data_IF_375688868970
#
_entry.id   IF_375688868970
#
_cell.length_a   1.000
_cell.length_b   1.000
_cell.length_c   1.000
_cell.angle_alpha   90.00
_cell.angle_beta   90.00
_cell.angle_gamma   90.00
#
_symmetry.space_group_name_H-M   'P 1'
#
loop_
_entity.id
_entity.type
_entity.pdbx_description
1 polymer ?
#
# COMPACT_ATOMS: atom_id res chain seq x y z
N UNK A 1 -24.30 -0.10 -11.17
CA UNK A 1 -23.26 -0.54 -12.43
C UNK A 1 -22.08 -0.90 -11.90
N UNK A 2 -22.15 -2.67 -11.68
CA UNK A 2 -20.47 -3.09 -11.11
C UNK A 2 -19.75 -3.25 -11.99
N UNK A 3 -18.85 -3.34 -12.28
CA UNK A 3 -17.67 -3.20 -12.84
C UNK A 3 -17.56 -4.70 -13.57
N UNK A 4 -17.23 -4.81 -14.88
CA UNK A 4 -17.25 -6.50 -15.25
C UNK A 4 -15.65 -6.98 -14.96
N UNK A 5 -15.76 -8.20 -14.72
CA UNK A 5 -14.52 -8.94 -14.05
C UNK A 5 -13.20 -8.86 -14.53
N UNK A 6 -13.38 -8.76 -15.74
CA UNK A 6 -12.06 -9.13 -16.84
C UNK A 6 -11.89 -7.33 -16.91
N UNK A 7 -12.51 -6.50 -16.73
CA UNK A 7 -12.49 -4.84 -17.16
C UNK A 7 -11.31 -4.57 -15.11
N UNK A 8 -12.02 -5.42 -14.02
CA UNK A 8 -11.69 -4.78 -12.51
C UNK A 8 -10.39 -5.57 -12.67
N UNK A 9 -9.95 -7.17 -13.27
CA UNK A 9 -8.57 -7.42 -13.70
C UNK A 9 -7.55 -7.03 -14.15
N UNK A 10 -7.96 -6.29 -15.10
CA UNK A 10 -7.06 -5.67 -15.88
C UNK A 10 -6.45 -4.33 -14.91
N UNK A 11 -7.31 -3.71 -14.65
CA UNK A 11 -6.89 -2.49 -13.58
C UNK A 11 -6.07 -3.29 -12.72
N UNK A 12 -6.22 -3.89 -11.70
CA UNK A 12 -5.88 -4.71 -10.74
C UNK A 12 -4.43 -5.31 -11.21
N UNK A 13 -4.01 -5.39 -12.20
CA UNK A 13 -2.95 -6.14 -12.97
C UNK A 13 -2.05 -4.67 -13.17
N UNK A 14 -2.56 -3.43 -13.40
CA UNK A 14 -1.77 -2.12 -13.52
C UNK A 14 -1.10 -2.14 -12.52
N UNK A 15 -2.71 -2.00 -11.32
CA UNK A 15 -1.86 -1.47 -9.72
C UNK A 15 -1.15 -2.71 -9.28
N UNK A 16 -1.17 -4.20 -9.27
CA UNK A 16 0.04 -5.16 -9.35
C UNK A 16 1.35 -4.44 -9.99
N UNK A 17 1.69 -4.15 -10.84
CA UNK A 17 2.78 -3.76 -11.70
C UNK A 17 3.46 -2.64 -10.69
N UNK A 18 2.46 -1.57 -10.68
CA UNK A 18 3.12 -0.36 -9.48
C UNK A 18 3.29 -1.07 -7.94
N UNK A 19 2.39 -1.79 -7.70
CA UNK A 19 2.75 -2.30 -6.06
C UNK A 19 4.34 -3.56 -6.39
N UNK A 20 4.62 -3.64 -7.40
CA UNK A 20 5.70 -4.85 -7.46
C UNK A 20 6.90 -4.22 -7.93
N UNK A 21 6.52 -3.23 -8.84
CA UNK A 21 7.75 -2.14 -9.10
C UNK A 21 8.16 -0.80 -7.93
N UNK A 22 7.49 -0.53 -6.91
CA UNK A 22 7.63 -0.03 -5.59
C UNK A 22 8.12 -0.90 -4.68
N UNK A 23 8.00 -1.63 -4.40
CA UNK A 23 8.29 -2.97 -3.80
C UNK A 23 9.80 -3.53 -4.19
N UNK A 24 10.11 -3.94 -5.04
CA UNK A 24 11.42 -3.86 -6.01
C UNK A 24 12.20 -3.21 -5.88
N UNK A 25 12.12 -1.57 -6.18
CA UNK A 25 12.88 -0.62 -5.73
C UNK A 25 13.36 -0.17 -4.43
N UNK A 26 12.24 -0.43 -3.32
CA UNK A 26 12.58 -0.67 -2.46
C UNK A 26 13.19 -1.53 -2.02
N UNK A 27 13.30 -2.96 -1.94
CA UNK A 27 14.54 -3.43 -2.08
C UNK A 27 16.06 -3.73 -2.28
N UNK A 28 16.00 -3.09 -3.61
CA UNK A 28 17.12 -2.42 -4.19
C UNK A 28 17.80 -1.36 -3.53
N UNK A 29 17.06 -0.48 -2.98
CA UNK A 29 17.73 0.47 -1.76
C UNK A 29 18.12 -0.09 -0.75
N UNK A 30 17.41 -1.35 -0.03
CA UNK A 30 18.12 -2.04 0.98
C UNK A 30 19.36 -3.08 0.56
N UNK A 31 19.88 -3.44 -0.64
CA UNK A 31 20.96 -4.09 -0.78
C UNK A 31 22.10 -2.76 -0.83
N UNK A 32 21.61 -1.86 -1.46
CA UNK A 32 22.55 -0.35 -1.55
C UNK A 32 22.78 -0.08 -0.57
N UNK A 33 22.12 -0.02 0.49
CA UNK A 33 22.65 0.39 2.45
C UNK A 33 23.67 -0.55 2.46
N UNK A 34 22.75 -1.96 2.59
CA UNK A 34 23.98 -2.92 2.98
C UNK A 34 25.22 -2.63 2.70
N UNK A 35 25.10 -2.78 1.36
CA UNK A 35 26.54 -2.44 0.83
C UNK A 35 27.20 -1.69 0.93
N UNK A 36 26.93 -0.50 1.77
CA UNK A 36 27.62 0.06 2.13
C UNK A 36 27.70 -0.13 4.00
N UNK A 37 27.71 -0.80 4.53
CA UNK A 37 27.77 -1.26 5.38
C UNK A 37 26.77 -0.59 6.71
N UNK A 38 25.45 -0.36 5.99
CA UNK A 38 24.59 0.05 7.27
C UNK A 38 23.44 -0.87 7.22
N UNK A 39 22.45 -0.56 8.56
CA UNK A 39 21.30 -1.38 8.72
C UNK A 39 20.48 -1.17 7.84
N UNK A 40 19.68 -2.44 7.25
CA UNK A 40 18.79 -2.64 6.82
C UNK A 40 17.46 -2.48 7.39
N UNK A 41 16.90 -2.44 7.29
CA UNK A 41 15.11 -2.49 7.10
C UNK A 41 13.83 -2.27 6.29
N UNK A 42 13.12 -2.75 6.22
CA UNK A 42 11.82 -1.84 5.53
C UNK A 42 11.19 -1.04 6.91
N UNK A 43 10.55 -0.01 6.32
CA UNK A 43 10.28 1.23 6.73
C UNK A 43 8.74 0.71 7.52
N UNK A 44 7.94 1.34 8.67
CA UNK A 44 6.66 1.14 8.66
C UNK A 44 5.75 1.07 7.16
N UNK A 45 6.16 2.19 6.46
CA UNK A 45 5.58 2.55 5.17
C UNK A 45 5.54 1.27 4.28
N UNK A 46 5.92 0.76 4.34
CA UNK A 46 6.24 -0.33 3.00
C UNK A 46 5.36 -1.49 3.59
N UNK A 47 4.73 -1.84 4.81
CA UNK A 47 3.33 -2.48 5.05
C UNK A 47 2.00 -1.95 4.24
N UNK A 48 2.15 -1.26 3.94
CA UNK A 48 1.14 -0.41 3.33
C UNK A 48 0.73 -0.86 1.45
N UNK A 49 2.18 -1.07 1.13
CA UNK A 49 2.48 -1.72 0.11
C UNK A 49 1.96 -2.99 0.00
N UNK A 50 2.85 -3.69 0.54
CA UNK A 50 2.72 -5.54 1.05
C UNK A 50 0.95 -5.60 1.21
N UNK A 51 0.33 -4.44 2.43
CA UNK A 51 -0.73 -5.09 2.67
C UNK A 51 -1.96 -4.86 1.39
N UNK A 52 -1.51 -3.78 0.42
CA UNK A 52 -2.07 -3.26 -1.13
C UNK A 52 -1.74 -4.86 -1.88
N UNK A 53 -0.63 -5.20 -1.68
CA UNK A 53 -0.08 -6.34 -2.41
C UNK A 53 -1.58 -7.94 -2.34
N UNK A 54 -1.33 -8.37 -0.87
CA UNK A 54 -1.82 -9.26 -0.62
C UNK A 54 -3.32 -9.11 -0.84
N UNK A 55 -4.20 -7.51 -0.93
CA UNK A 55 -5.19 -7.18 -0.27
C UNK A 55 -5.65 -7.72 -1.94
N UNK A 56 -4.82 -6.85 -3.28
CA UNK A 56 -5.01 -7.52 -4.72
C UNK A 56 -5.25 -8.68 -5.23
N UNK A 57 -3.88 -9.76 -4.78
CA UNK A 57 -4.16 -10.98 -5.06
C UNK A 57 -4.78 -11.94 -4.67
N UNK A 58 -5.49 -11.57 -3.06
CA UNK A 58 -6.41 -12.65 -2.60
C UNK A 58 -8.04 -11.94 -2.53
N UNK A 59 -7.94 -10.76 -2.57
CA UNK A 59 -9.33 -9.99 -2.58
C UNK A 59 -9.80 -9.91 -4.38
N UNK A 60 -8.70 -9.37 -5.03
CA UNK A 60 -9.54 -9.18 -6.38
C UNK A 60 -9.13 -10.54 -7.46
N UNK A 61 -8.15 -10.93 -7.54
CA UNK A 61 -8.04 -12.09 -8.35
C UNK A 61 -8.45 -13.87 -7.91
N UNK A 62 -7.63 -13.94 -6.55
CA UNK A 62 -7.88 -15.11 -5.99
C UNK A 62 -9.07 -15.39 -5.54
N UNK A 63 -10.25 -14.55 -4.25
CA UNK A 63 -11.65 -14.95 -4.29
C UNK A 63 -12.29 -15.13 -5.14
N UNK A 64 -12.32 -14.41 -6.04
CA UNK A 64 -13.33 -15.11 -7.58
C UNK A 64 -13.26 -15.89 -8.32
N UNK A 65 -12.09 -16.71 -8.38
CA UNK A 65 -11.57 -17.81 -8.78
C UNK A 65 -12.57 -18.77 -7.69
N UNK A 66 -12.16 -19.04 -6.55
CA UNK A 66 -12.55 -19.94 -5.66
C UNK A 66 -13.97 -19.70 -4.96
N UNK A 67 -14.74 -18.87 -6.00
CA UNK A 67 -16.41 -18.28 -5.46
C UNK A 67 -15.87 -17.97 -3.76
N UNK A 68 -14.88 -17.08 -3.49
CA UNK A 68 -14.80 -17.08 -1.59
C UNK A 68 -15.55 -15.74 -1.97
N UNK A 69 -17.03 -15.44 -0.79
CA UNK A 69 -17.50 -14.07 -0.53
C UNK A 69 -18.42 -13.69 -1.67
N UNK A 70 -18.84 -12.39 -1.50
CA UNK A 70 -19.73 -11.99 -2.26
C UNK A 70 -19.40 -11.48 -3.68
N UNK A 71 -20.13 -11.33 -4.30
CA UNK A 71 -19.70 -10.81 -6.06
C UNK A 71 -19.06 -9.42 -5.31
N UNK A 72 -19.48 -8.39 -4.93
CA UNK A 72 -18.86 -7.38 -4.39
C UNK A 72 -17.37 -7.44 -4.23
N UNK A 73 -16.83 -8.05 -3.30
CA UNK A 73 -15.98 -8.73 -2.58
C UNK A 73 -14.61 -7.61 -3.41
N UNK A 74 -14.31 -8.14 -4.41
CA UNK A 74 -13.27 -7.48 -5.81
C UNK A 74 -13.42 -6.34 -5.76
N UNK A 75 -14.51 -5.94 -6.00
CA UNK A 75 -14.39 -4.14 -6.09
C UNK A 75 -14.25 -3.52 -5.08
N UNK A 76 -14.65 -4.07 -3.51
CA UNK A 76 -14.46 -3.46 -2.28
C UNK A 76 -12.87 -3.87 -1.87
N UNK A 77 -12.19 -5.02 -2.49
CA UNK A 77 -10.86 -5.37 -2.56
C UNK A 77 -9.77 -4.38 -2.82
N UNK A 78 -10.52 -3.92 -4.29
CA UNK A 78 -9.54 -3.40 -5.15
C UNK A 78 -9.37 -1.92 -5.06
N UNK A 79 -11.06 -1.51 -4.47
CA UNK A 79 -10.64 -0.19 -3.88
C UNK A 79 -9.82 0.06 -2.91
N UNK A 80 -9.80 -1.17 -1.26
CA UNK A 80 -9.19 -0.83 -0.35
C UNK A 80 -7.62 -0.98 -0.93
N UNK A 81 -7.00 -1.94 -2.06
CA UNK A 81 -5.91 -1.69 -2.43
C UNK A 81 -5.19 -0.39 -2.81
N UNK A 82 -5.98 0.07 -3.43
CA UNK A 82 -5.78 1.31 -4.46
C UNK A 82 -5.29 2.32 -3.40
N UNK A 83 -6.15 2.27 -2.15
CA UNK A 83 -6.16 3.90 -1.18
C UNK A 83 -4.71 3.16 -0.41
N UNK A 84 -4.89 2.08 -0.17
CA UNK A 84 -3.35 1.38 0.54
C UNK A 84 -1.71 1.85 -0.40
N UNK A 85 -2.12 1.88 -1.84
CA UNK A 85 -1.12 1.86 -2.79
C UNK A 85 -0.66 3.07 -2.81
N UNK A 86 -1.85 3.99 -2.57
CA UNK A 86 -1.92 5.52 -3.01
C UNK A 86 -1.41 6.59 -1.88
N UNK A 87 -1.49 5.48 -0.53
CA UNK A 87 -1.06 6.15 0.54
C UNK A 87 0.52 5.82 0.79
N UNK A 88 1.27 5.09 0.38
CA UNK A 88 2.32 4.56 0.60
C UNK A 88 3.56 5.45 0.36
N UNK A 89 3.91 6.31 -0.66
CA UNK A 89 4.17 7.48 -1.23
C UNK A 89 4.05 8.44 -0.53
N UNK A 90 3.27 8.47 0.50
CA UNK A 90 2.97 9.81 1.48
C UNK A 90 3.76 8.81 2.79
N UNK A 91 3.58 7.77 3.05
CA UNK A 91 4.14 7.45 4.89
C UNK A 91 5.43 7.16 3.96
N UNK A 92 5.93 7.12 3.11
CA UNK A 92 7.78 7.02 2.60
C UNK A 92 8.15 8.13 2.59
N UNK A 93 7.46 9.33 2.13
CA UNK A 93 7.79 10.65 2.19
C UNK A 93 8.19 11.05 3.87
N UNK A 94 7.25 10.57 4.04
CA UNK A 94 7.49 11.06 6.06
C UNK A 94 8.46 9.92 6.80
N UNK A 95 8.64 8.85 6.13
CA UNK A 95 9.66 8.27 6.52
C UNK A 95 11.12 9.04 6.37
N UNK A 96 11.07 9.52 5.44
CA UNK A 96 12.10 10.63 4.65
C UNK A 96 12.22 11.95 5.46
N UNK A 97 11.08 12.22 6.52
CA UNK A 97 11.04 13.50 6.93
C UNK A 97 10.60 14.80 5.68
N UNK A 98 10.61 14.34 4.55
CA UNK A 98 10.24 15.47 3.31
C UNK A 98 9.19 16.06 3.76
N UNK A 99 8.60 16.48 4.19
CA UNK A 99 7.39 17.26 4.18
C UNK A 99 7.64 18.58 5.00
N UNK A 100 8.45 19.03 5.77
CA UNK A 100 8.92 19.82 6.13
C UNK A 100 10.28 20.35 5.97
N UNK A 101 10.86 21.17 4.78
CA UNK A 101 12.02 21.86 4.24
C UNK A 101 12.28 22.28 5.33
N UNK A 102 12.03 22.74 6.41
CA UNK A 102 13.08 22.96 7.94
C UNK A 102 13.27 21.97 9.03
N UNK A 103 13.62 20.58 8.31
CA UNK A 103 13.85 19.28 8.99
C UNK A 103 14.96 18.60 8.15
N UNK A 104 15.85 18.07 9.18
CA UNK A 104 16.77 17.32 8.86
C UNK A 104 16.01 16.02 8.69
N UNK A 105 16.59 14.40 8.31
CA UNK A 105 16.64 13.58 8.17
C UNK A 105 16.63 12.84 9.53
N UNK A 106 15.78 12.32 10.54
CA UNK A 106 15.85 12.46 11.69
C UNK A 106 16.78 10.67 12.31
N UNK A 107 16.73 10.07 11.25
CA UNK A 107 17.48 8.75 11.03
C UNK A 107 17.06 8.00 12.25
N UNK A 108 15.50 7.97 12.63
CA UNK A 108 14.78 7.09 13.62
C UNK A 108 14.41 6.05 12.39
N UNK A 109 13.42 4.96 13.32
CA UNK A 109 12.91 3.82 12.54
C UNK A 109 11.69 4.30 12.04
N UNK A 110 11.20 4.92 12.89
CA UNK A 110 9.81 5.61 12.67
C UNK A 110 9.52 7.09 13.37
N UNK A 111 9.86 7.93 11.77
CA UNK A 111 9.80 9.18 12.45
C UNK A 111 8.02 9.69 12.71
N UNK A 112 8.23 11.16 12.94
CA UNK A 112 7.13 11.57 13.34
C UNK A 112 6.21 12.00 12.28
N UNK A 113 7.19 12.39 10.74
CA UNK A 113 6.24 12.45 9.77
C UNK A 113 5.31 11.32 9.24
N UNK A 114 6.24 10.22 9.28
CA UNK A 114 5.56 9.02 8.84
C UNK A 114 4.30 8.55 9.84
N UNK A 115 4.51 8.74 10.98
CA UNK A 115 3.38 8.40 12.06
C UNK A 115 2.22 9.20 11.65
N UNK A 116 1.93 10.38 11.35
CA UNK A 116 0.97 10.93 11.15
C UNK A 116 0.51 10.49 9.57
N UNK A 117 1.31 10.61 8.60
CA UNK A 117 1.00 10.06 7.11
C UNK A 117 -0.26 8.35 7.01
N UNK A 118 0.91 7.48 8.07
CA UNK A 118 0.65 6.20 8.35
C UNK A 118 -1.40 6.52 9.39
N UNK A 119 -1.13 7.26 10.09
CA UNK A 119 -2.64 7.62 10.90
C UNK A 119 -3.54 7.75 9.55
N UNK A 120 -3.20 9.30 8.93
CA UNK A 120 -4.21 9.45 7.81
C UNK A 120 -4.20 8.12 6.77
N UNK A 121 -3.61 7.11 6.52
CA UNK A 121 -3.97 5.84 5.53
C UNK A 121 -5.09 5.56 6.29
N UNK A 122 -4.29 5.01 7.83
CA UNK A 122 -5.32 3.99 8.68
C UNK A 122 -6.73 4.48 9.10
N UNK A 123 -6.83 5.86 9.60
CA UNK A 123 -8.22 6.32 9.51
C UNK A 123 -9.22 6.22 7.91
N UNK A 124 -8.16 6.73 7.17
CA UNK A 124 -8.85 6.36 5.48
C UNK A 124 -9.41 5.18 5.48
N UNK A 125 -8.44 4.13 5.45
CA UNK A 125 -9.21 2.67 5.23
C UNK A 125 -10.16 2.11 6.15
N UNK A 126 -9.61 2.40 7.75
CA UNK A 126 -10.83 2.22 8.58
C UNK A 126 -12.55 2.72 8.06
N UNK A 127 -12.43 3.85 7.24
CA UNK A 127 -13.59 4.90 6.71
C UNK A 127 -13.98 4.09 5.56
N UNK A 128 -12.91 3.42 4.72
CA UNK A 128 -13.52 3.00 3.70
C UNK A 128 -13.84 1.36 3.94
N UNK A 129 -13.32 0.73 4.82
CA UNK A 129 -13.86 -0.56 4.85
C UNK A 129 -15.50 -0.40 5.86
N UNK A 130 -15.75 0.29 6.27
CA UNK A 130 -16.82 0.81 7.45
C UNK A 130 -17.69 1.52 6.41
N UNK A 131 -17.53 2.22 5.54
CA UNK A 131 -18.57 2.68 4.45
C UNK A 131 -19.20 1.38 3.07
N UNK A 132 -17.91 0.10 2.77
CA UNK A 132 -18.00 -0.40 1.98
C UNK A 132 -18.75 -1.78 2.61
N UNK A 133 -18.83 -1.55 4.40
CA UNK A 133 -19.50 -2.83 4.64
C UNK A 133 -20.74 -2.53 4.71
N UNK A 134 -21.75 -1.34 4.89
CA UNK A 134 -22.82 -0.89 4.46
C UNK A 134 -24.11 -0.67 3.08
N UNK A 135 -22.71 -0.85 2.06
CA UNK A 135 -23.03 -0.69 0.32
C UNK A 135 -23.20 -1.96 0.10
#
# INVERSE_FOLDING_TARGET
MHPDLGSLWTAAGVVSGFQVTGFALRINREIDVSGKGDITWLPPADILNLLSIVITMLGVFIAPVLDIGSSTLPVKAFGLAVLLLAGYPFALAGHYDMFNSRTHRSWTYFPGQERIALSVVGVSAVAYITLAAFR
#
